data_IF_837940793792
#
_entry.id   IF_837940793792
#
_cell.length_a   1.000
_cell.length_b   1.000
_cell.length_c   1.000
_cell.angle_alpha   90.00
_cell.angle_beta   90.00
_cell.angle_gamma   90.00
#
_symmetry.space_group_name_H-M   'P 1'
#
loop_
_entity.id
_entity.type
_entity.pdbx_description
1 polymer ?
#
# COMPACT_ATOMS: atom_id res chain seq x y z
N UNK A 1 -57.46 -42.14 12.01
CA UNK A 1 -56.48 -43.24 11.37
C UNK A 1 -56.73 -43.55 10.06
N UNK A 2 -55.72 -44.17 9.27
CA UNK A 2 -55.34 -44.07 7.69
C UNK A 2 -55.17 -42.97 7.28
N UNK A 3 -54.33 -42.44 6.05
CA UNK A 3 -52.80 -43.49 5.97
C UNK A 3 -52.32 -42.48 4.58
N UNK A 4 -51.24 -42.47 4.14
CA UNK A 4 -50.73 -42.02 3.26
C UNK A 4 -50.75 -42.35 1.74
N UNK A 5 -50.68 -41.99 0.66
CA UNK A 5 -50.40 -42.05 -0.63
C UNK A 5 -49.11 -40.85 -1.52
N UNK A 6 -48.01 -41.28 -1.57
CA UNK A 6 -47.48 -41.24 -2.53
C UNK A 6 -47.79 -40.16 -3.60
N UNK A 7 -47.18 -39.58 -4.36
CA UNK A 7 -47.43 -39.08 -5.69
C UNK A 7 -45.78 -38.76 -6.70
N UNK A 8 -45.62 -39.54 -7.83
CA UNK A 8 -44.14 -39.39 -8.03
C UNK A 8 -43.92 -38.27 -8.74
N UNK A 9 -42.92 -38.43 -9.11
CA UNK A 9 -41.86 -37.42 -9.95
C UNK A 9 -41.55 -37.19 -11.40
N UNK A 10 -41.51 -36.43 -11.99
CA UNK A 10 -41.23 -36.64 -13.84
C UNK A 10 -40.16 -35.92 -14.43
N UNK A 11 -39.54 -36.13 -14.96
CA UNK A 11 -37.53 -36.34 -15.62
C UNK A 11 -37.41 -35.25 -16.17
N UNK A 12 -36.29 -35.02 -16.25
CA UNK A 12 -34.91 -34.69 -16.65
C UNK A 12 -35.64 -33.81 -17.73
N UNK A 13 -35.04 -32.51 -17.69
CA UNK A 13 -34.79 -31.73 -19.21
C UNK A 13 -33.09 -30.81 -19.38
N UNK A 14 -32.11 -31.78 -19.73
CA UNK A 14 -31.30 -31.12 -19.90
C UNK A 14 -30.72 -31.03 -21.30
N UNK A 15 -30.97 -29.78 -21.66
CA UNK A 15 -30.79 -29.49 -23.33
C UNK A 15 -31.07 -28.00 -23.89
N UNK A 16 -30.32 -26.78 -23.59
CA UNK A 16 -30.14 -25.93 -24.86
C UNK A 16 -28.72 -25.67 -25.28
N UNK A 17 -28.20 -26.34 -26.14
CA UNK A 17 -27.07 -25.76 -26.65
C UNK A 17 -26.90 -24.38 -27.10
N UNK A 18 -25.89 -23.95 -26.64
CA UNK A 18 -25.23 -22.65 -27.27
C UNK A 18 -23.67 -22.87 -27.93
N UNK A 19 -23.50 -24.13 -28.79
CA UNK A 19 -22.40 -24.17 -29.47
C UNK A 19 -22.96 -22.57 -31.10
N UNK A 20 -22.34 -21.92 -31.15
CA UNK A 20 -21.69 -20.94 -32.57
C UNK A 20 -20.56 -20.40 -32.66
N UNK A 21 -19.69 -20.89 -33.48
CA UNK A 21 -18.43 -20.25 -34.58
C UNK A 21 -17.21 -18.95 -33.73
N UNK A 22 -16.46 -20.22 -33.82
CA UNK A 22 -15.19 -19.26 -34.19
C UNK A 22 -14.77 -18.96 -35.80
N UNK A 23 -15.24 -17.49 -35.80
CA UNK A 23 -14.06 -17.17 -37.27
C UNK A 23 -13.28 -16.51 -36.49
N UNK A 24 -12.06 -17.01 -37.41
CA UNK A 24 -10.63 -15.98 -36.54
C UNK A 24 -10.92 -14.59 -37.99
N UNK A 25 -10.55 -13.11 -37.44
CA UNK A 25 -9.89 -12.64 -38.15
C UNK A 25 -9.09 -11.51 -37.35
N UNK A 26 -7.94 -11.07 -36.83
CA UNK A 26 -6.72 -10.44 -37.23
C UNK A 26 -6.14 -9.68 -35.93
N UNK A 27 -5.41 -9.98 -35.45
CA UNK A 27 -4.55 -9.22 -34.21
C UNK A 27 -4.73 -7.70 -34.09
N UNK A 28 -5.61 -7.18 -34.36
CA UNK A 28 -5.27 -5.65 -33.39
C UNK A 28 -6.43 -5.61 -32.49
N UNK A 29 -6.37 -6.15 -31.31
CA UNK A 29 -6.81 -5.80 -30.32
C UNK A 29 -5.81 -4.45 -30.34
N UNK A 30 -6.68 -2.93 -30.15
CA UNK A 30 -6.12 -2.22 -29.40
C UNK A 30 -5.42 -2.24 -28.34
N UNK A 31 -3.94 -1.88 -28.66
CA UNK A 31 -3.01 -1.87 -26.96
C UNK A 31 -4.13 -0.90 -26.41
N UNK A 32 -4.87 -1.34 -25.31
CA UNK A 32 -5.45 -0.39 -24.80
C UNK A 32 -4.53 0.40 -23.26
N UNK A 33 -4.44 1.39 -23.28
CA UNK A 33 -2.77 2.33 -22.90
C UNK A 33 -3.03 2.19 -21.10
N UNK A 34 -3.54 1.18 -20.99
CA UNK A 34 -3.49 0.60 -19.32
C UNK A 34 -2.59 -0.68 -18.95
N UNK A 35 -2.00 -1.08 -19.63
CA UNK A 35 -0.60 -1.92 -19.12
C UNK A 35 0.27 -1.88 -18.33
N UNK A 36 0.54 -0.72 -18.02
CA UNK A 36 1.20 -0.38 -16.66
C UNK A 36 0.79 -1.08 -15.80
N UNK A 37 0.00 -1.04 -15.03
CA UNK A 37 -0.39 -1.61 -13.71
C UNK A 37 -0.65 -3.24 -13.63
N UNK A 38 -0.53 -3.99 -15.02
CA UNK A 38 -1.26 -5.28 -15.03
C UNK A 38 -0.20 -6.28 -14.49
N UNK A 39 -0.50 -6.87 -13.26
CA UNK A 39 0.16 -7.56 -12.28
C UNK A 39 -0.45 -8.05 -11.43
N UNK A 40 0.01 -9.22 -10.22
CA UNK A 40 -1.08 -9.54 -9.50
C UNK A 40 -1.58 -8.96 -8.54
N UNK A 41 -0.13 -8.26 -7.66
CA UNK A 41 -0.08 -7.24 -6.27
C UNK A 41 -0.47 -5.91 -6.72
N UNK A 42 -1.42 -5.51 -7.89
CA UNK A 42 -2.03 -4.36 -8.14
C UNK A 42 -3.28 -3.81 -7.14
N UNK A 43 -3.23 -3.10 -6.55
CA UNK A 43 -4.62 -2.37 -6.11
C UNK A 43 -5.79 -1.72 -6.81
N UNK A 44 -5.77 -2.05 -8.84
CA UNK A 44 -6.38 -2.19 -9.28
C UNK A 44 -7.15 -3.59 -10.04
N UNK A 45 -7.55 -4.28 -9.09
CA UNK A 45 -8.16 -5.26 -9.49
C UNK A 45 -8.71 -5.65 -11.06
N UNK A 46 -9.14 -4.94 -11.85
CA UNK A 46 -9.59 -4.97 -12.93
C UNK A 46 -8.56 -5.46 -14.09
N UNK A 47 -7.24 -4.59 -13.90
CA UNK A 47 -6.56 -5.23 -14.57
C UNK A 47 -5.50 -5.99 -14.42
N UNK A 48 -5.68 -6.78 -13.42
CA UNK A 48 -4.85 -7.81 -12.57
C UNK A 48 -4.83 -9.23 -14.42
N UNK A 49 -4.29 -10.05 -14.60
CA UNK A 49 -3.98 -10.77 -15.28
C UNK A 49 -4.95 -11.87 -14.61
N UNK A 50 -5.79 -12.21 -16.27
CA UNK A 50 -6.80 -12.93 -15.87
C UNK A 50 -6.11 -14.88 -16.23
N UNK A 51 -4.86 -15.02 -16.49
CA UNK A 51 -4.28 -16.33 -16.70
C UNK A 51 -4.11 -16.80 -15.40
N UNK A 52 -4.29 -18.32 -15.48
CA UNK A 52 -4.03 -18.74 -14.47
C UNK A 52 -2.35 -19.21 -14.26
N UNK A 53 -1.37 -19.29 -13.70
CA UNK A 53 -0.37 -19.36 -13.82
C UNK A 53 0.27 -20.94 -13.28
N UNK A 54 0.60 -21.61 -14.29
CA UNK A 54 0.76 -22.95 -14.36
C UNK A 54 1.88 -23.10 -13.54
N UNK A 55 2.57 -22.59 -13.57
CA UNK A 55 4.29 -22.64 -12.60
C UNK A 55 3.85 -21.73 -11.23
N UNK A 56 4.48 -22.53 -10.41
CA UNK A 56 4.64 -21.58 -9.02
C UNK A 56 5.88 -20.21 -9.41
N UNK A 57 5.68 -19.34 -8.64
CA UNK A 57 6.39 -18.09 -8.86
C UNK A 57 7.68 -18.15 -8.38
N UNK A 58 8.01 -18.98 -7.75
CA UNK A 58 9.11 -19.12 -6.92
C UNK A 58 10.00 -20.19 -7.76
N UNK A 59 9.58 -20.97 -8.97
CA UNK A 59 10.19 -21.69 -10.45
C UNK A 59 10.16 -20.67 -11.39
N UNK A 60 9.29 -19.77 -11.18
CA UNK A 60 10.01 -18.79 -12.35
C UNK A 60 10.94 -17.96 -13.03
N UNK A 61 11.79 -17.83 -13.62
CA UNK A 61 13.06 -17.43 -14.08
C UNK A 61 12.85 -15.83 -14.08
N UNK A 62 11.76 -15.13 -14.65
CA UNK A 62 10.93 -14.25 -15.16
C UNK A 62 10.38 -13.48 -14.14
N UNK A 63 10.54 -13.82 -13.34
CA UNK A 63 9.68 -13.37 -11.89
C UNK A 63 11.15 -12.42 -11.00
N UNK A 64 12.37 -13.42 -11.49
CA UNK A 64 13.35 -13.17 -10.42
C UNK A 64 14.12 -12.14 -11.55
N UNK A 65 14.14 -11.84 -12.94
CA UNK A 65 14.95 -11.15 -13.90
C UNK A 65 14.49 -11.30 -15.14
N UNK A 66 13.36 -11.13 -15.40
CA UNK A 66 12.55 -10.58 -17.15
C UNK A 66 12.22 -9.18 -17.11
N UNK A 67 12.18 -8.64 -15.96
CA UNK A 67 11.09 -7.07 -16.17
C UNK A 67 12.07 -5.93 -16.10
N UNK A 68 13.47 -6.43 -16.26
CA UNK A 68 14.59 -5.10 -16.05
C UNK A 68 14.46 -3.93 -17.18
N UNK A 69 14.40 -4.65 -18.29
CA UNK A 69 14.04 -3.78 -19.63
C UNK A 69 13.04 -3.36 -20.20
N UNK A 70 11.98 -3.67 -19.07
CA UNK A 70 10.26 -3.42 -19.64
C UNK A 70 9.73 -1.98 -18.93
N UNK A 71 9.97 -1.24 -20.35
CA UNK A 71 9.88 0.47 -20.12
C UNK A 71 8.78 0.84 -19.05
N UNK A 72 7.53 -0.35 -19.39
CA UNK A 72 6.03 0.03 -18.60
C UNK A 72 6.71 0.15 -16.94
N UNK A 73 7.45 -0.58 -16.64
CA UNK A 73 8.04 -0.84 -15.08
C UNK A 73 8.33 0.06 -14.46
N UNK A 74 9.47 0.61 -15.46
CA UNK A 74 10.13 2.16 -15.44
C UNK A 74 9.67 2.98 -15.07
N UNK A 75 8.23 3.45 -15.66
CA UNK A 75 7.32 4.17 -15.74
C UNK A 75 6.71 4.41 -14.43
N UNK A 76 5.91 3.07 -14.18
CA UNK A 76 5.22 2.52 -13.29
C UNK A 76 6.20 3.08 -12.03
N UNK A 77 7.36 2.89 -11.81
CA UNK A 77 7.90 2.99 -10.84
C UNK A 77 8.37 4.58 -10.43
N UNK A 78 8.59 5.12 -12.05
CA UNK A 78 7.90 7.18 -11.60
C UNK A 78 6.64 7.31 -11.58
N UNK A 79 6.47 6.65 -11.67
CA UNK A 79 4.54 7.13 -10.72
C UNK A 79 4.77 6.86 -8.94
N UNK A 80 5.73 5.65 -8.73
CA UNK A 80 5.51 5.54 -7.28
C UNK A 80 6.31 6.46 -7.07
N UNK A 81 7.95 6.95 -7.29
CA UNK A 81 8.10 8.21 -6.65
C UNK A 81 7.37 9.71 -6.59
N UNK A 82 6.66 9.47 -7.27
CA UNK A 82 5.72 10.88 -7.42
C UNK A 82 5.05 10.86 -6.51
N UNK A 83 4.37 9.89 -6.68
CA UNK A 83 2.90 9.38 -5.51
C UNK A 83 3.42 9.27 -4.37
N UNK A 84 5.06 8.68 -3.75
CA UNK A 84 5.30 8.50 -2.54
C UNK A 84 5.97 10.45 -2.32
N UNK A 85 6.59 10.57 -3.21
CA UNK A 85 6.81 12.18 -2.81
C UNK A 85 5.40 13.46 -1.99
N UNK A 86 4.31 13.17 -2.74
CA UNK A 86 3.46 13.63 -2.65
C UNK A 86 2.81 13.76 -1.64
N UNK A 87 2.32 12.20 -1.27
CA UNK A 87 1.82 11.35 -0.06
C UNK A 87 2.63 11.33 0.97
N UNK A 88 4.08 11.71 1.38
CA UNK A 88 4.41 12.04 2.45
C UNK A 88 4.70 13.56 2.42
N UNK A 89 4.91 14.44 1.51
CA UNK A 89 4.45 15.52 2.26
C UNK A 89 3.26 16.32 2.81
N UNK A 90 2.02 15.74 2.23
CA UNK A 90 0.86 15.96 2.67
C UNK A 90 0.75 14.94 3.70
N UNK A 91 1.24 14.04 4.26
CA UNK A 91 1.10 13.43 5.92
C UNK A 91 1.98 14.30 7.01
N UNK A 92 2.93 14.62 6.48
CA UNK A 92 3.59 15.62 7.31
C UNK A 92 3.27 17.06 6.98
N UNK A 93 2.34 17.40 6.51
CA UNK A 93 1.77 18.61 6.73
C UNK A 93 0.45 18.22 7.37
N UNK A 94 -0.39 17.63 7.11
CA UNK A 94 -1.73 17.13 8.55
C UNK A 94 -0.69 17.18 9.38
N UNK A 95 0.15 16.30 9.45
CA UNK A 95 0.90 16.64 11.40
C UNK A 95 1.29 17.64 11.57
N UNK A 96 2.17 18.32 10.75
CA UNK A 96 2.70 19.35 11.19
C UNK A 96 1.32 20.95 11.70
N UNK A 97 0.21 20.25 10.71
CA UNK A 97 -0.91 21.54 10.82
C UNK A 97 -1.97 21.05 12.17
N UNK A 98 -2.10 19.74 12.66
CA UNK A 98 -2.52 19.59 13.98
C UNK A 98 -2.07 19.90 15.01
N UNK A 99 -0.37 19.90 14.94
CA UNK A 99 0.63 19.93 16.05
C UNK A 99 0.61 21.71 16.33
N UNK A 100 0.40 22.06 15.15
CA UNK A 100 0.50 23.75 15.49
C UNK A 100 -1.06 24.62 15.73
N UNK A 101 -2.19 23.49 15.68
CA UNK A 101 -3.76 23.39 16.43
C UNK A 101 -3.44 23.43 17.82
N UNK A 102 -2.48 23.09 18.22
CA UNK A 102 -2.46 22.38 19.60
C UNK A 102 -3.31 21.36 19.84
N UNK A 103 -3.82 20.43 18.74
CA UNK A 103 -5.09 19.76 18.53
C UNK A 103 -4.92 18.80 20.01
N UNK A 104 -5.63 18.38 21.00
CA UNK A 104 -5.80 17.45 21.78
C UNK A 104 -5.97 16.29 21.19
N UNK A 105 -5.77 14.91 21.73
CA UNK A 105 -5.76 13.73 21.25
C UNK A 105 -5.03 13.76 19.17
N UNK A 106 -3.99 14.09 18.77
CA UNK A 106 -4.00 13.95 17.78
C UNK A 106 -3.60 12.62 16.68
N UNK A 107 -3.27 11.73 17.73
CA UNK A 107 -3.69 10.30 17.39
C UNK A 107 -4.67 10.01 16.14
N UNK A 108 -5.84 10.49 16.90
CA UNK A 108 -7.42 9.69 16.43
C UNK A 108 -7.58 10.92 14.91
N UNK A 109 -7.29 12.15 14.93
CA UNK A 109 -7.45 12.81 13.67
C UNK A 109 -6.27 12.31 12.54
N UNK A 110 -4.99 11.38 12.99
CA UNK A 110 -4.16 11.48 11.84
C UNK A 110 -4.45 9.94 11.39
N UNK A 111 -4.90 9.29 12.62
CA UNK A 111 -5.78 7.87 11.83
C UNK A 111 -6.71 8.03 10.61
N UNK A 112 -8.03 9.12 10.96
CA UNK A 112 -8.59 9.71 10.16
C UNK A 112 -8.43 9.88 8.62
N UNK A 113 -7.58 10.71 9.42
CA UNK A 113 -7.02 11.65 7.87
C UNK A 113 -5.98 10.54 7.00
N UNK A 114 -5.63 9.70 7.16
CA UNK A 114 -4.73 8.51 6.62
C UNK A 114 -5.72 7.56 5.79
N UNK A 115 -6.82 7.28 6.39
CA UNK A 115 -7.66 6.41 5.91
C UNK A 115 -8.41 7.20 4.67
N UNK A 116 -8.64 8.68 4.67
CA UNK A 116 -8.82 9.01 3.50
C UNK A 116 -7.61 9.39 2.75
N UNK A 117 -6.26 10.01 3.36
CA UNK A 117 -4.98 10.35 2.19
C UNK A 117 -4.75 8.85 1.79
N UNK A 118 -4.29 8.08 2.05
CA UNK A 118 -4.19 6.65 1.51
C UNK A 118 -5.02 6.30 0.67
N UNK A 119 -6.16 5.64 0.66
CA UNK A 119 -7.17 5.56 -0.20
C UNK A 119 -6.85 6.80 -1.62
N UNK A 120 -7.05 7.46 -1.49
CA UNK A 120 -7.30 8.54 -2.24
C UNK A 120 -5.84 8.59 -3.38
N UNK A 121 -4.78 8.28 -2.51
CA UNK A 121 -3.41 8.09 -3.61
C UNK A 121 -3.50 7.07 -3.83
N UNK A 122 -3.96 5.72 -3.23
CA UNK A 122 -4.26 4.71 -4.06
C UNK A 122 -5.05 4.74 -5.51
N UNK A 123 -5.95 5.30 -5.00
CA UNK A 123 -7.35 5.50 -6.29
C UNK A 123 -6.68 5.69 -7.53
N UNK A 124 -5.96 7.06 -6.99
CA UNK A 124 -5.37 7.87 -8.17
C UNK A 124 -4.49 7.28 -8.60
N UNK A 125 -3.34 6.13 -8.06
CA UNK A 125 -2.04 5.54 -8.77
C UNK A 125 -2.02 4.29 -9.04
N UNK A 126 -3.18 3.38 -8.39
CA UNK A 126 -3.64 2.00 -9.00
C UNK A 126 -3.58 1.74 -10.47
N UNK A 127 -3.89 2.54 -11.04
CA UNK A 127 -4.30 2.33 -12.70
C UNK A 127 -3.25 2.69 -13.29
N UNK A 128 -2.00 2.90 -13.18
CA UNK A 128 -0.68 3.65 -12.93
C UNK A 128 0.58 3.19 -12.93
N UNK A 129 0.30 2.48 -11.56
CA UNK A 129 1.59 1.66 -10.98
C UNK A 129 0.84 0.48 -10.11
N UNK A 130 -0.13 0.35 -9.79
CA UNK A 130 -0.71 -0.35 -8.60
C UNK A 130 -0.64 0.36 -7.47
N UNK A 131 -0.35 1.26 -7.10
CA UNK A 131 -0.56 2.38 -6.10
C UNK A 131 0.30 1.45 -4.54
N UNK A 132 1.04 1.23 -4.51
CA UNK A 132 1.93 0.60 -3.38
C UNK A 132 2.67 1.53 -2.51
N UNK A 133 3.01 2.76 -2.92
CA UNK A 133 3.24 3.81 -2.75
C UNK A 133 4.21 3.90 -0.89
N UNK A 134 4.71 2.74 -0.88
CA UNK A 134 4.97 1.98 0.53
C UNK A 134 5.85 0.85 -0.14
N UNK A 135 7.18 1.11 0.65
CA UNK A 135 8.76 -0.01 0.39
C UNK A 135 8.03 -1.06 1.35
N UNK A 136 6.91 -1.28 2.20
CA UNK A 136 7.15 -2.24 2.97
C UNK A 136 6.14 -3.28 2.40
N UNK A 137 4.56 -2.19 1.67
CA UNK A 137 3.69 -3.18 0.66
C UNK A 137 4.67 -3.51 -0.27
N UNK A 138 5.86 -2.56 -1.10
CA UNK A 138 6.13 -3.47 -2.02
C UNK A 138 6.98 -4.84 -1.84
N UNK A 139 7.80 -4.66 -0.62
CA UNK A 139 8.72 -5.64 -0.44
C UNK A 139 7.76 -7.42 -0.04
N UNK A 140 6.40 -7.13 0.57
CA UNK A 140 5.94 -8.28 1.04
C UNK A 140 5.14 -8.80 0.01
N UNK A 141 5.01 -7.92 -1.38
CA UNK A 141 4.11 -8.29 -2.51
C UNK A 141 5.47 -9.16 -3.29
N UNK A 142 6.58 -8.81 -3.08
CA UNK A 142 7.56 -9.71 -3.87
C UNK A 142 8.00 -11.16 -2.95
N UNK A 143 7.77 -10.90 -1.96
CA UNK A 143 7.88 -11.67 -0.91
C UNK A 143 6.73 -13.44 -1.33
N UNK A 144 5.83 -12.63 -1.77
CA UNK A 144 4.09 -13.62 -1.24
C UNK A 144 4.41 -13.79 -3.20
N UNK A 145 4.44 -13.36 -4.46
CA UNK A 145 4.72 -13.71 -5.73
C UNK A 145 3.61 -13.05 -6.63
N UNK A 146 3.24 -11.87 -5.62
CA UNK A 146 2.67 -10.76 -6.20
C UNK A 146 2.80 -9.79 -6.94
N UNK A 147 4.27 -9.50 -6.65
CA UNK A 147 5.09 -8.32 -7.77
C UNK A 147 6.36 -9.01 -7.80
N UNK A 148 7.16 -8.65 -9.43
CA UNK A 148 8.34 -9.31 -9.98
C UNK A 148 9.19 -8.79 -9.06
N UNK A 149 10.72 -9.02 -8.70
CA UNK A 149 11.96 -8.89 -8.16
C UNK A 149 12.18 -7.58 -8.96
N UNK A 150 12.19 -7.34 -10.13
CA UNK A 150 12.60 -6.07 -10.76
C UNK A 150 12.04 -5.42 -10.46
N UNK A 151 10.58 -5.12 -10.62
CA UNK A 151 9.33 -4.04 -10.19
C UNK A 151 9.38 -3.64 -8.78
N UNK A 152 9.60 -4.68 -7.87
CA UNK A 152 9.76 -4.34 -6.60
C UNK A 152 10.65 -3.70 -6.01
N UNK A 153 11.91 -4.07 -6.74
CA UNK A 153 13.07 -2.84 -6.38
C UNK A 153 13.28 -1.52 -6.81
N UNK A 154 12.62 -1.73 -8.47
CA UNK A 154 12.42 -0.12 -8.56
C UNK A 154 11.45 0.70 -8.03
N UNK A 155 10.23 -0.24 -7.66
CA UNK A 155 9.28 0.57 -6.50
C UNK A 155 9.95 0.99 -5.58
N UNK A 156 10.42 0.57 -4.71
CA UNK A 156 11.20 0.53 -3.44
C UNK A 156 12.06 1.85 -3.43
N UNK A 157 13.07 1.26 -4.81
CA UNK A 157 13.91 2.82 -4.78
C UNK A 157 13.29 4.20 -5.47
N UNK A 158 12.27 4.05 -6.36
CA UNK A 158 11.32 5.09 -6.28
C UNK A 158 10.61 5.88 -4.82
N UNK A 159 9.92 4.70 -4.18
CA UNK A 159 9.48 5.04 -3.22
C UNK A 159 10.57 5.89 -2.54
N UNK A 160 11.78 5.57 -1.80
CA UNK A 160 12.82 5.66 -1.13
C UNK A 160 12.91 6.98 -1.81
N UNK A 161 13.20 7.02 -2.80
CA UNK A 161 13.70 8.59 -3.35
C UNK A 161 12.97 9.33 -3.30
N UNK A 162 11.73 9.50 -3.43
CA UNK A 162 10.46 9.63 -3.32
C UNK A 162 10.18 10.60 -1.94
N UNK A 163 10.41 9.60 -0.94
CA UNK A 163 10.30 9.72 0.67
C UNK A 163 11.22 11.36 0.83
N UNK A 164 13.02 11.01 -0.06
CA UNK A 164 14.06 11.76 -0.03
C UNK A 164 13.74 13.06 -0.11
N UNK A 165 13.47 13.48 -1.68
CA UNK A 165 12.70 14.30 -1.83
C UNK A 165 11.83 15.11 -1.21
N UNK A 166 10.46 14.57 -0.79
CA UNK A 166 9.43 14.98 0.21
C UNK A 166 10.30 15.12 1.14
N UNK A 167 11.29 14.78 2.11
CA UNK A 167 11.81 15.50 3.32
C UNK A 167 12.62 16.49 3.16
N UNK A 168 13.40 16.62 1.96
CA UNK A 168 14.13 18.14 1.35
C UNK A 168 13.12 19.35 1.13
N UNK A 169 12.00 18.87 0.89
CA UNK A 169 10.73 20.10 0.72
C UNK A 169 9.82 20.19 1.52
N UNK A 170 9.62 19.30 2.91
CA UNK A 170 9.14 19.55 3.91
C UNK A 170 10.39 20.46 5.16
N UNK A 171 11.73 20.87 4.95
CA UNK A 171 12.52 21.31 4.98
C UNK A 171 12.61 22.38 4.92
N UNK A 172 12.65 22.89 3.34
CA UNK A 172 12.39 24.36 2.90
C UNK A 172 11.11 24.56 3.42
N UNK A 173 9.92 24.52 3.51
CA UNK A 173 8.69 24.55 3.64
C UNK A 173 8.77 25.16 5.39
N UNK A 174 9.27 23.92 6.17
CA UNK A 174 9.38 24.52 7.72
C UNK A 174 10.51 25.06 8.24
N UNK A 175 11.31 25.45 7.80
CA UNK A 175 13.10 25.65 8.26
C UNK A 175 13.04 24.56 9.11
N UNK A 176 14.90 24.68 9.19
CA UNK A 176 15.31 23.97 10.14
C UNK A 176 15.03 23.86 11.50
N UNK A 177 14.21 24.90 12.03
CA UNK A 177 13.73 24.99 13.67
C UNK A 177 12.51 24.13 12.85
N UNK A 178 11.42 24.22 12.98
CA UNK A 178 10.22 23.77 12.97
C UNK A 178 10.65 22.03 12.75
N UNK A 179 11.02 22.06 11.45
CA UNK A 179 11.40 20.63 11.21
C UNK A 179 11.85 19.66 11.91
N UNK A 180 12.60 20.36 13.25
CA UNK A 180 13.50 20.12 14.13
C UNK A 180 12.29 19.71 15.62
N UNK A 181 11.33 20.14 15.25
CA UNK A 181 10.13 20.76 16.72
C UNK A 181 9.24 19.83 16.59
N UNK A 182 9.17 19.40 14.92
CA UNK A 182 8.12 18.43 14.96
C UNK A 182 8.89 17.08 14.93
N UNK A 183 9.64 16.83 15.65
CA UNK A 183 10.22 15.33 15.66
C UNK A 183 10.46 14.39 14.53
N UNK A 184 10.18 15.10 13.58
CA UNK A 184 10.03 13.60 12.36
C UNK A 184 8.65 13.20 12.17
N UNK A 185 7.69 14.02 12.54
CA UNK A 185 6.36 13.38 12.03
C UNK A 185 5.68 12.15 12.96
N UNK A 186 6.74 11.79 13.97
CA UNK A 186 6.46 10.65 14.49
C UNK A 186 7.36 9.16 14.00
N UNK A 187 8.30 9.83 13.03
CA UNK A 187 9.29 8.85 12.69
C UNK A 187 10.54 8.92 13.76
N UNK A 188 10.05 9.20 15.00
CA UNK A 188 11.24 9.38 16.33
C UNK A 188 10.85 8.83 17.59
N UNK A 189 11.19 8.55 18.41
CA UNK A 189 10.89 8.24 19.78
C UNK A 189 11.95 8.94 20.66
N UNK A 190 11.54 9.08 21.94
CA UNK A 190 12.42 9.38 22.94
C UNK A 190 12.92 8.42 24.41
N UNK A 191 14.20 8.12 23.87
CA UNK A 191 14.91 6.83 24.46
C UNK A 191 14.74 7.00 25.95
N UNK A 192 14.59 7.77 26.93
CA UNK A 192 13.74 8.26 28.27
C UNK A 192 12.29 7.92 28.44
N UNK A 193 11.94 7.57 27.55
CA UNK A 193 10.18 7.08 27.86
C UNK A 193 10.24 5.31 27.34
N UNK A 194 10.82 4.89 26.47
CA UNK A 194 11.02 3.74 25.65
C UNK A 194 12.08 3.23 25.36
N UNK A 195 12.56 1.74 25.44
CA UNK A 195 13.27 1.12 24.65
C UNK A 195 13.16 0.98 23.32
N UNK A 196 14.37 0.71 22.99
CA UNK A 196 14.82 0.39 21.55
C UNK A 196 13.65 -0.58 20.78
N UNK A 197 13.88 -1.51 21.90
CA UNK A 197 13.22 -2.98 21.21
C UNK A 197 11.56 -2.64 21.36
N UNK A 198 11.03 -2.23 22.54
CA UNK A 198 9.37 -2.02 22.48
C UNK A 198 9.30 -1.33 21.03
N UNK A 199 9.92 -0.17 20.86
CA UNK A 199 9.30 0.27 19.38
C UNK A 199 9.24 -0.39 18.20
N UNK A 200 10.46 -1.21 18.31
CA UNK A 200 11.15 -2.21 17.20
C UNK A 200 9.80 -3.33 17.34
N UNK A 201 9.08 -3.59 18.26
CA UNK A 201 8.28 -4.92 18.58
C UNK A 201 6.98 -4.09 18.01
N UNK A 202 6.81 -3.00 17.96
CA UNK A 202 5.17 -2.11 18.15
C UNK A 202 5.42 -2.00 16.49
N UNK A 203 6.45 -1.54 16.02
CA UNK A 203 6.53 -1.44 14.60
C UNK A 203 6.37 -2.39 13.36
N UNK A 204 7.12 -3.47 14.40
CA UNK A 204 6.70 -4.70 13.31
C UNK A 204 5.14 -5.46 13.68
N UNK A 205 4.54 -5.79 14.29
CA UNK A 205 3.50 -5.92 14.69
C UNK A 205 2.86 -5.21 14.18
N UNK A 206 3.09 -4.25 14.07
CA UNK A 206 1.90 -2.99 13.48
C UNK A 206 1.74 -2.70 12.17
N UNK A 207 3.06 -3.17 11.70
CA UNK A 207 3.16 -3.18 10.35
C UNK A 207 2.91 -4.52 9.51
N UNK A 208 2.99 -5.40 10.22
CA UNK A 208 2.43 -7.30 10.07
C UNK A 208 0.78 -6.83 10.06
N UNK A 209 -0.23 -6.53 10.75
CA UNK A 209 -1.23 -6.19 10.79
C UNK A 209 -1.78 -5.71 9.83
N UNK A 210 -1.02 -4.16 9.57
CA UNK A 210 -1.26 -3.83 8.22
C UNK A 210 -1.18 -4.52 7.10
N UNK A 211 -0.19 -5.28 6.94
CA UNK A 211 0.04 -6.47 5.80
C UNK A 211 -1.19 -7.56 5.82
N UNK A 212 -1.36 -7.77 6.73
CA UNK A 212 -2.99 -8.80 7.11
C UNK A 212 -3.48 -8.19 6.33
N UNK A 213 -4.32 -7.03 7.18
CA UNK A 213 -5.45 -6.51 6.41
C UNK A 213 -5.41 -5.79 5.04
N UNK A 214 -4.33 -5.02 4.56
CA UNK A 214 -4.01 -4.69 3.22
C UNK A 214 -4.42 -6.07 1.89
N UNK A 215 -3.31 -7.38 2.57
CA UNK A 215 -3.33 -8.61 1.49
C UNK A 215 -5.03 -9.03 1.84
N UNK A 216 -5.51 -9.31 2.80
CA UNK A 216 -7.23 -9.43 3.04
C UNK A 216 -8.37 -8.74 2.68
N UNK A 217 -8.13 -7.79 2.47
CA UNK A 217 -9.38 -6.54 1.63
C UNK A 217 -9.23 -5.90 0.50
N UNK A 218 -7.25 -5.75 -0.15
CA UNK A 218 -6.97 -5.39 -0.84
C UNK A 218 -6.19 -5.74 -2.29
N UNK A 219 -5.44 -6.83 -1.81
CA UNK A 219 -4.60 -7.79 -2.83
C UNK A 219 -5.46 -8.89 -2.93
N UNK A 220 -5.87 -10.07 -1.88
CA UNK A 220 -6.48 -11.01 -2.30
C UNK A 220 -8.01 -11.36 -3.39
N UNK A 221 -7.66 -11.56 -4.29
CA UNK A 221 -8.64 -11.53 -5.79
C UNK A 221 -10.21 -12.09 -5.12
N UNK A 222 -10.26 -13.04 -4.07
CA UNK A 222 -11.56 -13.99 -3.99
C UNK A 222 -12.11 -12.98 -3.18
N UNK A 223 -11.53 -11.82 -2.14
CA UNK A 223 -12.34 -10.39 -1.85
C UNK A 223 -13.28 -9.82 -2.27
N UNK A 224 -12.64 -9.12 -3.70
CA UNK A 224 -13.33 -9.03 -4.93
C UNK A 224 -14.66 -9.19 -5.11
N UNK A 225 -14.89 -10.36 -4.95
CA UNK A 225 -16.35 -11.64 -5.21
C UNK A 225 -17.22 -10.63 -3.66
N UNK A 226 -16.31 -10.59 -2.57
CA UNK A 226 -17.43 -10.61 -1.27
C UNK A 226 -17.29 -8.27 -1.70
N UNK A 227 -17.19 -7.83 -1.99
CA UNK A 227 -16.73 -6.57 -1.20
C UNK A 227 -16.78 -5.48 -2.72
N UNK A 228 -16.45 -6.39 -3.71
CA UNK A 228 -16.01 -5.53 -5.21
C UNK A 228 -15.46 -5.39 -5.55
N UNK A 229 -14.89 -5.14 -6.88
CA UNK A 229 -13.09 -4.43 -7.11
C UNK A 229 -12.45 -3.07 -7.07
N UNK A 230 -13.72 -2.27 -6.39
CA UNK A 230 -13.51 -1.15 -6.32
C UNK A 230 -13.25 -0.28 -4.83
N UNK A 231 -13.53 -1.43 -3.73
CA UNK A 231 -13.41 -1.15 -2.28
C UNK A 231 -11.96 -1.21 -1.73
N UNK A 232 -10.92 -2.08 -2.29
CA UNK A 232 -9.76 -2.41 -1.79
C UNK A 232 -9.07 -0.99 -1.78
N UNK A 233 -8.83 0.07 -2.86
CA UNK A 233 -8.01 0.96 -1.86
C UNK A 233 -8.78 2.11 -0.51
N UNK A 234 -9.89 2.24 -0.32
CA UNK A 234 -10.48 2.28 0.74
C UNK A 234 -10.67 1.93 1.48
N UNK A 235 -10.36 0.35 1.91
CA UNK A 235 -10.14 -0.87 3.10
C UNK A 235 -8.90 -0.88 3.00
N UNK A 236 -7.51 -0.92 2.92
CA UNK A 236 -6.25 -0.10 2.40
C UNK A 236 -5.93 0.75 3.29
N UNK A 237 -6.55 2.12 3.11
CA UNK A 237 -6.21 3.44 4.07
C UNK A 237 -7.01 3.20 5.13
N UNK A 238 -8.24 2.49 5.40
CA UNK A 238 -8.82 2.01 6.43
C UNK A 238 -8.32 1.35 7.38
N UNK A 239 -7.36 0.25 7.16
CA UNK A 239 -6.57 -0.80 7.78
C UNK A 239 -5.41 0.07 8.03
N UNK A 240 -4.89 1.12 7.63
CA UNK A 240 -3.75 1.71 7.87
C UNK A 240 -4.62 3.19 9.32
N UNK A 241 -5.26 3.55 8.92
CA UNK A 241 -5.71 4.60 9.96
C UNK A 241 -6.14 3.78 11.22
N UNK A 242 -6.67 2.88 10.76
CA UNK A 242 -6.89 2.27 12.27
C UNK A 242 -5.64 1.96 13.02
N UNK A 243 -4.54 0.96 12.21
CA UNK A 243 -3.51 0.78 13.05
C UNK A 243 -2.30 1.72 13.20
N UNK A 244 -2.80 3.03 12.92
CA UNK A 244 -2.33 4.66 13.04
C UNK A 244 -2.94 4.88 14.54
N UNK A 245 -3.81 4.88 14.30
CA UNK A 245 -5.10 5.20 15.80
C UNK A 245 -4.53 4.80 16.86
N UNK A 246 -4.59 3.49 16.74
CA UNK A 246 -4.43 1.87 17.66
C UNK A 246 -3.05 1.94 18.14
N UNK A 247 -2.11 2.29 17.58
CA UNK A 247 -0.60 2.56 18.05
C UNK A 247 -0.30 4.00 18.51
N UNK A 248 -1.03 4.84 18.42
CA UNK A 248 -0.98 6.30 18.57
C UNK A 248 -1.32 6.85 20.24
N UNK A 249 0.00 7.22 20.92
CA UNK A 249 -0.67 7.70 22.33
C UNK A 249 -0.19 6.64 23.37
N UNK A 250 0.63 6.13 23.05
CA UNK A 250 0.83 4.83 23.87
C UNK A 250 1.97 5.07 24.74
N UNK A 251 3.14 5.63 24.51
CA UNK A 251 3.88 5.86 25.23
C UNK A 251 4.63 7.56 24.81
N UNK A 252 4.26 7.91 26.06
CA UNK A 252 4.77 9.68 26.30
C UNK A 252 6.03 9.55 25.00
N UNK A 253 6.07 10.70 24.24
CA UNK A 253 7.60 10.90 23.16
C UNK A 253 7.58 10.10 21.74
N UNK A 254 6.31 8.88 21.58
CA UNK A 254 6.46 8.25 20.63
C UNK A 254 5.17 8.16 19.47
N UNK A 255 5.21 8.62 19.12
CA UNK A 255 4.07 9.30 18.34
C UNK A 255 2.58 7.90 17.56
N UNK A 256 3.34 6.84 17.66
CA UNK A 256 2.90 5.67 17.10
C UNK A 256 3.58 5.04 15.58
N UNK A 257 3.16 3.83 15.84
CA UNK A 257 3.77 3.03 14.78
C UNK A 257 3.56 3.62 13.08
N UNK A 258 4.87 3.67 12.37
CA UNK A 258 4.61 4.50 11.08
C UNK A 258 4.44 3.53 9.74
N UNK A 259 4.99 2.32 10.03
CA UNK A 259 4.73 1.43 8.99
C UNK A 259 4.74 1.77 7.64
N UNK A 260 5.84 2.84 6.64
CA UNK A 260 6.22 3.14 5.76
C UNK A 260 7.79 3.57 5.78
N UNK A 261 8.86 3.05 5.33
CA UNK A 261 9.92 2.94 5.31
C UNK A 261 10.44 4.02 4.80
N UNK A 262 10.09 4.63 3.24
CA UNK A 262 9.89 5.70 2.97
C UNK A 262 9.78 7.11 3.82
N UNK A 263 8.33 6.96 4.15
CA UNK A 263 8.14 8.22 5.17
C UNK A 263 9.14 8.63 6.38
N UNK A 264 9.50 7.25 6.82
CA UNK A 264 10.71 8.01 7.90
C UNK A 264 11.91 8.22 7.75
N UNK A 265 12.43 7.86 6.04
CA UNK A 265 13.36 8.63 5.91
C UNK A 265 13.47 9.63 5.36
N UNK A 266 11.59 10.18 5.20
CA UNK A 266 11.72 11.47 4.59
C UNK A 266 12.13 12.62 5.89
N UNK A 267 11.13 12.07 7.18
CA UNK A 267 11.27 12.65 7.86
C UNK A 267 12.69 13.06 8.59
N UNK A 268 13.63 12.10 8.83
CA UNK A 268 15.19 11.76 9.20
C UNK A 268 15.62 12.84 7.96
N UNK A 269 15.48 13.11 6.86
CA UNK A 269 16.10 13.84 6.23
C UNK A 269 16.02 15.18 6.42
N UNK A 270 14.28 15.54 6.61
CA UNK A 270 13.63 16.58 7.29
C UNK A 270 14.14 17.47 8.40
N UNK A 271 14.24 16.55 9.49
CA UNK A 271 14.98 16.89 10.83
C UNK A 271 17.04 16.97 10.65
N UNK A 272 17.19 16.58 9.70
CA UNK A 272 18.46 16.39 9.68
C UNK A 272 18.96 15.70 10.27
N UNK A 273 18.36 14.51 10.86
CA UNK A 273 19.19 13.37 11.58
C UNK A 273 18.45 11.99 11.23
N UNK A 274 18.90 11.20 11.35
CA UNK A 274 18.75 9.56 10.82
C UNK A 274 19.25 8.82 11.88
N UNK A 275 19.66 9.29 13.47
CA UNK A 275 19.87 8.66 14.76
C UNK A 275 19.75 9.46 15.86
N UNK A 276 18.90 9.16 16.00
CA UNK A 276 18.17 9.56 17.61
C UNK A 276 19.44 10.07 18.91
N UNK A 277 20.03 10.99 17.86
CA UNK A 277 21.44 11.21 19.22
C UNK A 277 21.10 12.35 19.28
N UNK A 278 20.91 13.10 20.34
CA UNK A 278 21.09 14.36 20.79
C UNK A 278 21.94 14.80 20.58
N UNK A 279 21.83 15.81 19.71
CA UNK A 279 22.95 16.87 19.68
C UNK A 279 23.07 17.67 21.36
N UNK A 280 23.80 16.89 21.98
CA UNK A 280 23.98 17.84 23.12
C UNK A 280 24.65 18.66 22.48
N UNK A 281 24.56 20.24 22.60
CA UNK A 281 25.41 21.24 22.50
C UNK A 281 24.62 22.65 22.92
#
# INVERSE_FOLDING_TARGET
MAALQEKPQPPDEEATALQDHSTGSSPNANITKMDLAAFDGTFAPLVRPRAVRLTPWYRSKDYFVGQWTDLSVWKSAAVEFVATTCLVFLSGQITATLEGYGTPQVGGYIGISNIVLVSTFIYATAPASGGHINPMITYSAVLTGLCSVPRGLLYMAGQTLGGALAGGILLGVWGPERATSFQGGGCWYDPSQASPGQIYLNEVFASFVLLFLSFGVGLDPRQAAIFGPRMGPLLVGASLGLVTFATSGIIPGYAGAQMNPARCFAFGIARRDMASRERIG
#
